data_IF_846158439975
#
_entry.id   IF_846158439975
#
_cell.length_a   1.000
_cell.length_b   1.000
_cell.length_c   1.000
_cell.angle_alpha   90.00
_cell.angle_beta   90.00
_cell.angle_gamma   90.00
#
_symmetry.space_group_name_H-M   'P 1'
#
loop_
_entity.id
_entity.type
_entity.pdbx_description
1 polymer ?
#
# COMPACT_ATOMS: atom_id res chain seq x y z
N UNK A 1 -19.29 -17.51 -4.94
CA UNK A 1 -17.80 -17.56 -4.41
C UNK A 1 -17.81 -17.51 -2.91
N UNK A 2 -17.46 -19.00 -2.07
CA UNK A 2 -17.99 -18.37 -0.48
C UNK A 2 -16.75 -17.92 0.19
N UNK A 3 -16.77 -16.38 -0.12
CA UNK A 3 -15.91 -15.26 0.89
C UNK A 3 -15.13 -15.72 1.95
N UNK A 4 -15.46 -17.16 2.85
CA UNK A 4 -15.61 -16.96 4.25
C UNK A 4 -15.00 -18.46 4.88
N UNK A 5 -14.92 -20.02 3.50
CA UNK A 5 -15.62 -20.79 4.31
C UNK A 5 -14.76 -21.46 4.77
N UNK A 6 -13.14 -21.38 5.40
CA UNK A 6 -12.51 -22.25 5.46
C UNK A 6 -11.43 -21.15 6.92
N UNK A 7 -11.92 -19.92 7.62
CA UNK A 7 -10.86 -19.56 8.43
C UNK A 7 -11.37 -19.32 9.74
N UNK A 8 -10.05 -20.36 10.85
CA UNK A 8 -10.56 -19.58 12.28
C UNK A 8 -10.95 -18.46 13.09
N UNK A 9 -11.87 -18.53 13.93
CA UNK A 9 -11.97 -17.74 14.46
C UNK A 9 -10.84 -17.04 15.76
N UNK A 10 -9.94 -16.13 15.46
CA UNK A 10 -9.57 -15.91 17.26
C UNK A 10 -10.23 -15.33 17.93
N UNK A 11 -10.41 -15.52 18.97
CA UNK A 11 -10.87 -15.05 20.21
C UNK A 11 -10.30 -13.11 20.46
N UNK A 12 -10.74 -12.32 20.49
CA UNK A 12 -10.96 -11.35 20.68
C UNK A 12 -10.62 -10.04 19.30
N UNK A 13 -10.75 -10.34 18.30
CA UNK A 13 -10.26 -10.04 16.98
C UNK A 13 -12.00 -9.84 16.10
N UNK A 14 -12.00 -8.84 15.08
CA UNK A 14 -12.81 -9.29 14.09
C UNK A 14 -12.44 -10.14 13.49
N UNK A 15 -13.12 -11.10 12.68
CA UNK A 15 -12.67 -12.03 11.93
C UNK A 15 -11.88 -12.02 10.89
N UNK A 16 -11.10 -12.97 10.57
CA UNK A 16 -9.61 -12.62 9.38
C UNK A 16 -10.21 -11.81 8.42
N UNK A 17 -11.76 -12.73 8.23
CA UNK A 17 -11.93 -12.27 6.92
C UNK A 17 -12.45 -10.84 6.46
N UNK A 18 -13.09 -10.19 7.90
CA UNK A 18 -13.78 -8.70 8.25
C UNK A 18 -12.48 -7.87 8.21
N UNK A 19 -11.22 -8.15 8.77
CA UNK A 19 -9.79 -7.12 8.67
C UNK A 19 -9.68 -7.43 6.82
N UNK A 20 -9.32 -8.33 6.15
CA UNK A 20 -9.06 -8.14 4.94
C UNK A 20 -10.12 -7.91 4.04
N UNK A 21 -11.42 -7.82 4.13
CA UNK A 21 -12.45 -7.15 3.86
C UNK A 21 -13.05 -5.89 3.36
N UNK A 22 -12.86 -5.33 4.91
CA UNK A 22 -13.20 -3.98 5.54
C UNK A 22 -11.78 -3.32 5.58
N UNK A 23 -11.58 -3.55 6.16
CA UNK A 23 -9.97 -2.80 7.12
C UNK A 23 -8.86 -2.22 6.10
N UNK A 24 -8.55 -3.35 5.53
CA UNK A 24 -7.46 -3.45 4.57
C UNK A 24 -7.71 -2.83 3.25
N UNK A 25 -8.80 -2.68 2.54
CA UNK A 25 -8.80 -1.85 1.24
C UNK A 25 -9.50 -0.40 1.53
N UNK A 26 -9.44 -0.11 2.88
CA UNK A 26 -10.20 1.42 3.09
C UNK A 26 -9.52 2.54 3.10
N UNK A 27 -7.62 2.22 3.36
CA UNK A 27 -7.20 3.45 2.65
C UNK A 27 -6.86 3.59 0.92
N UNK A 28 -7.09 2.42 0.19
CA UNK A 28 -7.25 2.48 -0.76
C UNK A 28 -8.33 2.81 -1.71
N UNK A 29 -9.40 2.43 -0.97
CA UNK A 29 -10.96 3.58 -1.31
C UNK A 29 -10.72 4.36 -1.56
N UNK A 30 -10.04 5.53 -0.27
CA UNK A 30 -9.97 7.05 0.07
C UNK A 30 -9.18 7.25 -0.60
N UNK A 31 -7.70 6.97 -1.17
CA UNK A 31 -7.24 7.45 -2.11
C UNK A 31 -7.72 7.36 -3.47
N UNK A 32 -8.67 5.98 -3.87
CA UNK A 32 -9.16 6.33 -5.34
C UNK A 32 -10.16 7.48 -5.16
N UNK A 33 -11.15 7.75 -4.21
CA UNK A 33 -11.87 8.43 -4.43
C UNK A 33 -11.69 10.11 -4.29
N UNK A 34 -10.04 10.48 -3.70
CA UNK A 34 -9.46 11.58 -3.68
C UNK A 34 -8.64 11.77 -4.93
N UNK A 35 -7.48 10.87 -5.20
CA UNK A 35 -6.65 11.12 -5.92
C UNK A 35 -7.23 11.64 -7.14
N UNK A 36 -8.31 10.23 -8.45
CA UNK A 36 -9.11 10.30 -9.41
C UNK A 36 -9.49 11.26 -9.21
N UNK A 37 -10.58 12.09 -8.98
CA UNK A 37 -11.22 13.33 -9.10
C UNK A 37 -9.80 14.49 -9.07
N UNK A 38 -8.79 14.50 -8.66
CA UNK A 38 -7.47 15.60 -8.75
C UNK A 38 -6.81 15.36 -9.51
N UNK A 39 -7.03 14.27 -10.26
CA UNK A 39 -5.84 13.52 -11.50
C UNK A 39 -6.31 14.06 -12.65
N UNK A 40 -8.06 14.31 -12.74
CA UNK A 40 -8.70 14.28 -13.78
C UNK A 40 -8.57 16.54 -13.92
N UNK A 41 -9.01 16.86 -12.43
CA UNK A 41 -9.09 18.17 -12.24
C UNK A 41 -7.41 18.85 -12.70
N UNK A 42 -6.27 18.42 -12.25
CA UNK A 42 -5.31 18.98 -12.36
C UNK A 42 -4.84 19.08 -13.98
N UNK A 43 -5.68 18.19 -15.11
CA UNK A 43 -5.41 18.33 -16.52
C UNK A 43 -5.95 20.06 -16.61
N UNK A 44 -6.63 20.41 -15.45
CA UNK A 44 -7.69 22.07 -15.99
C UNK A 44 -6.85 23.00 -15.26
N UNK A 45 -5.99 22.74 -14.63
CA UNK A 45 -5.36 24.04 -13.71
C UNK A 45 -4.29 24.62 -14.27
N UNK A 46 -4.28 26.17 -13.91
CA UNK A 46 -2.89 26.80 -14.29
C UNK A 46 -1.92 26.29 -13.18
N UNK A 47 -0.84 25.71 -13.06
CA UNK A 47 0.29 25.33 -12.16
C UNK A 47 0.86 25.94 -11.61
N UNK A 48 0.11 26.61 -10.38
CA UNK A 48 1.41 26.58 -9.14
C UNK A 48 2.11 25.35 -8.94
N UNK A 49 3.51 24.82 -10.08
CA UNK A 49 4.21 23.83 -10.01
C UNK A 49 5.41 24.39 -9.23
N UNK A 50 5.50 24.21 -7.85
CA UNK A 50 6.77 24.11 -7.34
C UNK A 50 7.78 22.95 -7.45
N UNK A 51 8.40 23.54 -8.65
CA UNK A 51 9.23 22.31 -8.67
C UNK A 51 10.63 22.55 -8.33
N UNK A 52 10.83 21.35 -7.22
CA UNK A 52 11.98 21.24 -6.15
C UNK A 52 12.97 20.64 -7.18
N UNK A 53 13.73 20.91 -7.64
CA UNK A 53 15.26 20.82 -8.68
C UNK A 53 15.92 19.85 -7.59
N UNK A 54 15.66 19.36 -6.49
CA UNK A 54 16.12 18.48 -5.30
C UNK A 54 16.36 17.09 -6.05
N UNK A 55 17.07 16.72 -6.20
CA UNK A 55 17.50 14.99 -6.26
C UNK A 55 16.79 14.63 -7.10
N UNK A 56 16.77 14.27 -8.62
CA UNK A 56 16.64 13.58 -9.72
C UNK A 56 16.70 11.80 -9.33
N UNK A 57 17.61 11.61 -8.44
CA UNK A 57 18.09 9.95 -8.00
C UNK A 57 17.12 9.80 -7.05
N UNK A 58 17.31 10.88 -6.27
CA UNK A 58 15.63 10.56 -4.82
C UNK A 58 14.17 9.71 -5.10
N UNK A 59 13.81 10.93 -6.47
CA UNK A 59 13.11 10.69 -7.26
C UNK A 59 12.50 9.64 -8.10
N UNK A 60 14.07 9.26 -8.81
CA UNK A 60 14.00 8.02 -9.69
C UNK A 60 13.75 6.92 -8.75
N UNK A 61 14.67 6.93 -7.55
CA UNK A 61 14.74 5.65 -6.29
C UNK A 61 12.97 6.15 -6.45
N UNK A 62 12.96 6.46 -5.53
CA UNK A 62 11.29 6.22 -4.98
C UNK A 62 10.15 5.91 -6.39
N UNK A 63 10.52 6.03 -7.43
CA UNK A 63 9.56 5.39 -8.66
C UNK A 63 10.04 4.04 -8.16
N UNK A 64 10.71 3.65 -8.34
CA UNK A 64 11.35 2.43 -8.61
C UNK A 64 10.68 1.43 -7.35
N UNK A 65 11.19 2.22 -6.03
CA UNK A 65 10.47 1.56 -4.95
C UNK A 65 9.03 0.78 -5.00
N UNK A 66 8.45 2.48 -5.52
CA UNK A 66 6.63 2.34 -5.54
C UNK A 66 6.49 0.89 -6.88
N UNK A 67 7.25 1.03 -8.06
CA UNK A 67 6.97 -0.05 -8.89
C UNK A 67 7.55 -1.61 -8.69
N UNK A 68 8.35 -1.78 -7.54
CA UNK A 68 8.73 -2.81 -7.00
C UNK A 68 7.72 -2.83 -5.99
N UNK A 69 6.90 -2.06 -5.09
CA UNK A 69 6.15 -2.89 -4.43
C UNK A 69 4.88 -3.18 -4.90
N UNK A 70 4.34 -2.42 -6.07
CA UNK A 70 3.20 -2.43 -6.78
C UNK A 70 3.85 -4.36 -7.38
N UNK A 71 4.86 -4.75 -7.68
CA UNK A 71 4.67 -5.98 -8.33
C UNK A 71 4.79 -7.16 -7.43
N UNK A 72 5.67 -6.63 -5.63
CA UNK A 72 5.06 -7.40 -4.77
C UNK A 72 3.30 -7.71 -3.94
N UNK A 73 2.59 -6.78 -4.62
CA UNK A 73 1.25 -7.15 -4.66
C UNK A 73 0.83 -7.88 -5.25
N UNK A 74 1.31 -8.25 -6.38
CA UNK A 74 0.71 -8.83 -7.58
C UNK A 74 1.11 -10.43 -7.39
N UNK A 75 2.33 -10.32 -6.66
CA UNK A 75 3.06 -11.83 -6.54
C UNK A 75 2.39 -12.57 -5.00
N UNK A 76 1.72 -11.43 -3.94
CA UNK A 76 0.90 -11.75 -2.94
C UNK A 76 -0.19 -12.13 -2.89
N UNK A 77 -0.70 -11.99 -4.25
CA UNK A 77 -2.69 -12.21 -5.16
C UNK A 77 -2.37 -13.57 -6.02
N UNK A 78 -1.11 -13.64 -6.40
CA UNK A 78 -0.68 -15.01 -7.23
C UNK A 78 -0.78 -15.98 -6.32
N UNK A 79 0.16 -15.74 -5.19
CA UNK A 79 0.32 -17.04 -4.23
C UNK A 79 -0.55 -16.99 -3.16
N UNK A 80 -1.48 -15.99 -3.07
CA UNK A 80 -2.78 -16.30 -2.31
C UNK A 80 -3.95 -17.10 -2.83
N UNK A 81 -3.81 -16.70 -4.44
CA UNK A 81 -4.62 -17.61 -5.41
C UNK A 81 -4.27 -18.63 -5.40
N UNK A 82 -3.26 -19.15 -5.19
CA UNK A 82 -2.59 -20.70 -5.49
C UNK A 82 -2.87 -21.40 -4.39
N UNK A 83 -3.33 -20.85 -2.97
CA UNK A 83 -3.40 -21.37 -1.76
C UNK A 83 -5.17 -21.21 -1.16
N UNK A 84 -5.79 -21.16 -2.46
CA UNK A 84 -7.14 -21.07 -2.22
C UNK A 84 -7.85 -20.19 -0.91
N UNK A 85 -6.53 -18.77 -0.44
CA UNK A 85 -6.94 -18.60 0.59
C UNK A 85 -7.30 -17.39 -0.01
N UNK A 86 -9.15 -16.87 -0.27
CA UNK A 86 -10.06 -16.58 -0.82
C UNK A 86 -9.29 -14.82 -0.91
N UNK A 87 -9.02 -14.80 -2.18
CA UNK A 87 -8.59 -13.22 -2.40
C UNK A 87 -9.56 -12.61 -2.56
N UNK A 88 -9.79 -11.86 -1.53
CA UNK A 88 -10.86 -10.69 -0.63
C UNK A 88 -10.57 -9.71 -1.82
N UNK A 89 -10.24 -8.37 -1.17
CA UNK A 89 -10.29 -6.69 -1.64
C UNK A 89 -8.89 -6.52 -2.26
N UNK A 90 -8.17 -7.69 -1.93
CA UNK A 90 -7.11 -7.20 -2.42
C UNK A 90 -6.49 -6.84 -3.42
N UNK A 91 -6.99 -6.91 -4.85
CA UNK A 91 -6.66 -6.56 -5.83
C UNK A 91 -7.11 -5.04 -5.53
N UNK A 92 -7.62 -4.46 -4.92
CA UNK A 92 -8.17 -2.92 -4.85
C UNK A 92 -6.77 -2.46 -4.24
N UNK A 93 -5.96 -2.55 -3.89
CA UNK A 93 -4.75 -2.05 -3.04
C UNK A 93 -3.90 -2.05 -3.85
N UNK A 94 -3.38 -2.98 -5.19
CA UNK A 94 -3.18 -3.06 -6.53
C UNK A 94 -4.01 -2.43 -7.48
N UNK A 95 -5.16 -1.78 -7.92
CA UNK A 95 -5.42 -0.66 -7.98
C UNK A 95 -5.05 0.80 -7.95
N UNK A 96 -5.07 1.05 -6.32
CA UNK A 96 -4.52 2.18 -5.40
C UNK A 96 -3.30 2.26 -5.76
N UNK A 97 -2.50 1.33 -5.83
CA UNK A 97 -0.93 1.50 -5.96
C UNK A 97 -0.68 1.88 -7.55
N UNK A 98 -1.68 1.15 -8.48
CA UNK A 98 -1.17 1.91 -10.07
C UNK A 98 -1.27 3.17 -10.14
N UNK A 99 -2.90 3.56 -9.44
CA UNK A 99 -2.96 5.04 -9.49
C UNK A 99 -1.90 5.86 -8.90
N UNK A 100 -1.82 5.47 -7.54
CA UNK A 100 -0.27 6.36 -7.29
C UNK A 100 0.77 6.16 -8.17
N UNK A 101 1.25 5.04 -9.11
CA UNK A 101 2.43 5.08 -10.24
C UNK A 101 2.01 5.86 -11.62
N UNK A 102 0.75 6.11 -11.78
CA UNK A 102 -0.47 7.30 -13.04
C UNK A 102 0.60 8.57 -12.17
N UNK A 103 -0.07 8.58 -10.91
CA UNK A 103 0.18 10.42 -10.52
C UNK A 103 1.29 10.68 -10.46
N UNK A 104 2.76 9.60 -9.91
CA UNK A 104 4.09 10.08 -9.63
C UNK A 104 5.22 10.29 -10.88
N UNK A 105 4.19 9.78 -11.67
CA UNK A 105 4.48 9.40 -13.37
C UNK A 105 4.19 10.58 -13.85
N UNK A 106 2.85 11.09 -14.27
CA UNK A 106 2.11 12.91 -14.10
C UNK A 106 2.86 14.20 -13.20
N UNK A 107 3.16 13.58 -11.89
CA UNK A 107 3.58 14.51 -10.54
C UNK A 107 5.46 14.58 -11.36
N UNK A 108 5.71 13.54 -12.01
CA UNK A 108 7.31 14.22 -12.19
C UNK A 108 7.56 15.17 -13.18
N UNK A 109 6.35 16.04 -13.48
CA UNK A 109 6.44 17.42 -14.44
C UNK A 109 6.51 18.31 -13.07
N UNK A 110 6.16 17.77 -12.43
CA UNK A 110 5.58 18.95 -11.05
C UNK A 110 4.85 18.54 -9.83
N UNK A 111 5.32 18.29 -8.69
CA UNK A 111 4.37 17.81 -7.44
C UNK A 111 3.36 19.00 -7.28
N UNK A 112 2.00 18.77 -6.88
CA UNK A 112 1.28 19.77 -5.69
C UNK A 112 1.42 19.43 -4.79
N UNK A 113 1.56 20.55 -3.91
CA UNK A 113 1.20 20.06 -2.05
C UNK A 113 0.53 19.46 -1.71
N UNK A 114 -0.90 19.77 -2.37
CA UNK A 114 -2.01 18.61 -2.20
C UNK A 114 -1.53 17.19 -2.32
N UNK A 115 -1.22 16.62 -3.44
CA UNK A 115 -0.93 15.44 -4.15
C UNK A 115 0.19 15.00 -2.91
N UNK A 116 1.52 15.46 -2.57
CA UNK A 116 2.18 15.16 -1.72
C UNK A 116 1.21 14.56 -0.10
N UNK A 117 0.57 15.69 0.03
CA UNK A 117 -0.05 15.18 1.51
C UNK A 117 -1.28 14.33 1.45
N UNK A 118 -1.74 13.88 0.36
CA UNK A 118 -2.74 12.93 0.40
C UNK A 118 -2.17 10.92 0.54
N UNK A 119 -0.87 11.77 -0.66
CA UNK A 119 0.00 10.48 -0.81
C UNK A 119 0.96 10.19 0.69
N UNK A 120 0.85 10.83 1.23
CA UNK A 120 1.24 10.82 3.06
C UNK A 120 0.32 10.29 3.90
N UNK A 121 -0.74 10.78 3.59
CA UNK A 121 -1.80 10.27 4.06
C UNK A 121 -2.23 8.85 4.07
N UNK A 122 -2.27 8.84 2.70
CA UNK A 122 -2.27 7.52 2.49
C UNK A 122 -1.12 6.42 2.79
N UNK A 123 0.05 6.60 2.43
CA UNK A 123 1.01 5.72 3.08
C UNK A 123 1.28 5.27 4.43
N UNK A 124 0.97 6.00 5.16
CA UNK A 124 1.01 5.98 6.55
C UNK A 124 -0.28 5.27 6.86
N UNK A 125 -1.67 5.19 6.40
CA UNK A 125 -3.04 4.67 6.87
C UNK A 125 -2.80 3.24 6.46
N UNK A 126 -2.01 2.99 5.03
CA UNK A 126 -1.69 1.67 4.52
C UNK A 126 -0.66 0.65 5.38
N UNK A 127 0.17 1.99 5.68
CA UNK A 127 1.44 0.79 6.87
C UNK A 127 0.62 0.65 7.97
N UNK A 128 0.16 1.14 8.49
CA UNK A 128 -0.94 1.49 9.78
C UNK A 128 -1.82 0.11 9.68
N UNK A 129 -2.67 -0.11 8.37
CA UNK A 129 -3.54 -1.65 8.78
C UNK A 129 -2.95 -2.82 7.92
N UNK A 130 -1.82 -2.61 7.40
CA UNK A 130 -0.66 -3.73 7.11
C UNK A 130 -0.29 -4.03 8.23
N UNK A 131 0.59 -3.26 9.19
CA UNK A 131 1.20 -3.75 10.15
C UNK A 131 0.33 -4.53 10.94
N UNK A 132 -1.03 -4.45 11.36
CA UNK A 132 -2.05 -5.13 12.17
C UNK A 132 -2.23 -6.45 11.38
N UNK A 133 -2.33 -6.77 9.67
CA UNK A 133 -2.14 -8.03 8.98
C UNK A 133 -1.18 -8.37 9.97
N UNK A 134 -0.19 -7.89 8.91
CA UNK A 134 1.25 -8.38 9.96
C UNK A 134 1.49 -9.48 11.39
N UNK A 135 0.92 -8.69 12.19
CA UNK A 135 1.12 -9.11 13.65
C UNK A 135 0.06 -10.45 13.43
N UNK A 136 -1.43 -10.67 13.18
CA UNK A 136 -2.30 -11.25 12.65
C UNK A 136 -1.93 -11.96 12.41
N UNK A 137 -1.30 -12.43 11.03
CA UNK A 137 -0.25 -13.27 11.01
C UNK A 137 0.69 -14.34 11.13
N UNK A 138 1.56 -13.46 12.25
CA UNK A 138 2.64 -13.88 13.12
C UNK A 138 1.71 -14.78 14.10
N UNK A 139 0.88 -14.29 14.34
CA UNK A 139 -0.01 -15.12 16.00
C UNK A 139 -0.70 -16.15 15.26
N UNK A 140 -1.02 -16.05 13.97
CA UNK A 140 -1.91 -17.55 13.75
C UNK A 140 -0.73 -18.14 12.92
N UNK A 141 0.52 -18.57 12.84
CA UNK A 141 1.81 -19.05 12.40
C UNK A 141 2.09 -19.42 13.74
N UNK A 142 1.92 -19.13 14.95
CA UNK A 142 2.36 -19.75 16.38
C UNK A 142 1.24 -20.57 16.70
N UNK A 143 0.21 -20.70 16.68
CA UNK A 143 -1.14 -20.91 17.23
C UNK A 143 -1.17 -22.18 16.08
N UNK A 144 -1.79 -22.30 14.79
CA UNK A 144 -1.37 -23.41 14.01
C UNK A 144 -0.36 -23.70 12.82
N UNK A 145 1.01 -24.05 13.51
CA UNK A 145 1.98 -24.51 12.72
C UNK A 145 1.60 -25.77 11.58
N UNK A 146 0.72 -26.20 11.73
CA UNK A 146 0.75 -27.21 10.69
C UNK A 146 -0.12 -26.56 9.20
N UNK A 147 -0.54 -25.43 9.21
CA UNK A 147 -1.44 -24.86 7.63
C UNK A 147 0.57 -24.26 7.64
N UNK A 148 1.31 -24.15 7.66
CA UNK A 148 2.60 -23.53 7.31
C UNK A 148 3.45 -24.86 6.67
N UNK A 149 2.71 -26.03 6.35
CA UNK A 149 3.61 -27.11 5.92
C UNK A 149 2.31 -27.27 4.81
N UNK A 150 2.23 -26.11 3.83
CA UNK A 150 2.16 -25.96 2.23
C UNK A 150 3.20 -26.56 1.67
N UNK A 151 3.79 -27.38 1.03
CA UNK A 151 5.00 -27.65 -0.17
C UNK A 151 5.85 -26.59 -0.79
N UNK A 152 4.70 -25.77 -0.96
CA UNK A 152 4.66 -24.84 -2.09
C UNK A 152 5.16 -23.53 -1.63
N UNK A 153 4.79 -22.97 -0.27
CA UNK A 153 5.19 -22.14 0.42
C UNK A 153 5.17 -22.19 1.69
N UNK A 154 6.07 -21.90 2.15
CA UNK A 154 5.74 -21.65 3.84
C UNK A 154 5.49 -20.47 4.41
N UNK A 155 4.64 -20.95 5.63
CA UNK A 155 3.78 -19.11 6.18
C UNK A 155 5.22 -18.12 6.43
N UNK A 156 6.52 -18.54 7.00
CA UNK A 156 7.42 -17.87 7.16
C UNK A 156 8.16 -16.98 5.73
N UNK A 157 7.81 -17.29 4.76
CA UNK A 157 7.81 -16.64 3.41
C UNK A 157 7.14 -15.67 3.05
N UNK A 158 5.81 -16.09 3.88
CA UNK A 158 4.86 -15.07 3.78
C UNK A 158 4.57 -14.10 4.82
N UNK A 159 4.93 -14.46 5.63
CA UNK A 159 5.35 -13.39 6.95
C UNK A 159 6.57 -12.16 6.33
N UNK A 160 7.49 -12.90 5.86
CA UNK A 160 8.66 -12.12 5.38
C UNK A 160 8.67 -11.39 4.43
N UNK A 161 7.57 -11.31 3.43
CA UNK A 161 7.25 -10.47 1.92
C UNK A 161 6.23 -9.75 2.61
N UNK A 162 5.15 -9.60 3.87
CA UNK A 162 4.31 -9.01 3.90
C UNK A 162 5.03 -7.64 4.64
N UNK A 163 5.96 -8.47 5.99
CA UNK A 163 6.64 -6.99 6.50
C UNK A 163 7.61 -6.25 5.79
N UNK A 164 8.54 -6.59 4.38
CA UNK A 164 9.08 -6.01 4.00
C UNK A 164 7.87 -5.17 3.17
N UNK A 165 7.52 -5.50 2.65
CA UNK A 165 5.77 -4.43 2.29
C UNK A 165 5.66 -3.65 3.19
N UNK A 166 5.38 -3.62 4.96
CA UNK A 166 5.10 -2.65 5.93
C UNK A 166 6.36 -1.80 5.49
N UNK A 167 7.56 -2.17 5.90
CA UNK A 167 8.73 -1.54 5.90
C UNK A 167 8.72 -0.69 4.66
N UNK A 168 8.38 -0.85 3.73
CA UNK A 168 8.72 -0.10 2.41
C UNK A 168 7.61 0.90 2.64
N UNK A 169 6.25 0.96 3.09
CA UNK A 169 5.22 1.76 3.16
C UNK A 169 5.82 2.51 4.18
N UNK A 170 6.37 2.66 5.35
CA UNK A 170 7.11 3.67 6.22
C UNK A 170 7.96 4.38 5.68
N UNK A 171 8.79 3.82 4.74
CA UNK A 171 9.55 4.43 3.75
C UNK A 171 9.20 5.79 3.21
N UNK A 172 7.87 4.94 2.37
CA UNK A 172 7.45 6.27 1.14
C UNK A 172 7.05 7.16 2.42
N UNK A 173 6.02 6.62 3.24
CA UNK A 173 5.34 7.81 4.33
C UNK A 173 6.93 9.10 4.71
N UNK A 174 7.86 8.54 5.21
CA UNK A 174 9.19 9.40 5.57
C UNK A 174 9.54 10.13 4.76
N UNK A 175 9.67 9.88 2.96
CA UNK A 175 9.93 9.98 1.78
C UNK A 175 8.97 11.31 1.53
N UNK A 176 7.78 10.99 1.47
CA UNK A 176 6.61 12.10 1.19
C UNK A 176 6.64 13.26 2.41
N UNK A 177 6.57 12.82 4.05
CA UNK A 177 6.66 13.85 5.02
C UNK A 177 7.99 14.77 4.65
N UNK A 178 9.04 14.19 4.01
CA UNK A 178 10.55 14.92 3.85
C UNK A 178 10.21 15.95 2.82
N UNK A 179 9.43 15.67 1.61
CA UNK A 179 8.93 16.40 0.77
C UNK A 179 8.42 17.74 0.87
N UNK A 180 7.42 17.18 1.78
CA UNK A 180 6.14 18.29 2.34
C UNK A 180 6.60 19.68 3.44
N UNK A 181 7.99 18.83 4.22
CA UNK A 181 8.40 19.88 5.12
C UNK A 181 9.47 20.49 3.87
N UNK A 182 10.39 20.07 3.40
CA UNK A 182 10.86 21.24 2.19
C UNK A 182 9.78 21.62 1.04
N UNK A 183 8.54 21.53 0.77
CA UNK A 183 8.09 22.57 -0.02
C UNK A 183 7.47 23.79 0.90
N UNK A 184 7.28 23.87 2.44
CA UNK A 184 7.03 24.45 3.36
C UNK A 184 8.02 25.41 3.37
N UNK A 185 9.16 25.10 3.46
CA UNK A 185 10.62 25.78 3.26
C UNK A 185 10.53 26.80 2.51
N UNK A 186 10.29 26.11 0.94
CA UNK A 186 10.90 26.96 0.06
C UNK A 186 9.36 28.06 -0.12
N UNK A 187 7.88 27.97 0.60
CA UNK A 187 7.14 28.92 0.81
C UNK A 187 6.91 29.97 1.45
N UNK A 188 8.21 30.09 2.24
CA UNK A 188 8.00 31.18 3.63
C UNK A 188 9.20 31.65 3.23
#
# INVERSE_FOLDING_TARGET
>A
MVLCSHRVVLPGSPSTCALDTIIVPLPSFLLVVTLLPLLLYSRKLPKNVIRLTYLHWLQNLYFVLVFAAFAMTILEIVRLSAQDLGVGLLPLTTVALFMVLVALWIGRQGSTRASSTILCSYWLFLAAVETVKVVRLNVLDETIPNKASSPKYPASDQLLDNAVMVALYYIFFVFELFTIIKMREVSN
#
